data_IF_025582110071
#
_entry.id   IF_025582110071
#
_cell.length_a   1.000
_cell.length_b   1.000
_cell.length_c   1.000
_cell.angle_alpha   90.00
_cell.angle_beta   90.00
_cell.angle_gamma   90.00
#
_symmetry.space_group_name_H-M   'P 1'
#
loop_
_entity.id
_entity.type
_entity.pdbx_description
1 polymer ?
#
# COMPACT_ATOMS: atom_id res chain seq x y z
N UNK A 1 28.43 8.23 -3.04
CA UNK A 1 28.48 7.34 -3.40
C UNK A 1 27.34 8.23 -4.63
N UNK A 2 27.70 7.56 -5.77
CA UNK A 2 27.08 7.67 -7.25
C UNK A 2 25.88 7.32 -6.67
N UNK A 3 24.47 7.91 -7.23
CA UNK A 3 22.90 7.33 -7.64
C UNK A 3 23.24 6.63 -8.88
N UNK A 4 22.73 5.25 -8.32
CA UNK A 4 22.27 4.24 -9.32
C UNK A 4 21.06 4.18 -10.12
N UNK A 5 20.29 4.74 -9.50
CA UNK A 5 18.98 4.63 -9.12
C UNK A 5 18.01 5.55 -9.30
N UNK A 6 17.43 5.93 -10.24
CA UNK A 6 16.59 7.30 -10.35
C UNK A 6 15.24 7.08 -10.74
N UNK A 7 14.14 6.94 -10.44
CA UNK A 7 13.04 6.75 -10.23
C UNK A 7 11.34 7.67 -10.28
N UNK A 8 10.64 7.56 -10.21
CA UNK A 8 9.31 7.93 -10.37
C UNK A 8 8.23 6.87 -9.78
N UNK A 9 7.12 7.48 -8.98
CA UNK A 9 5.44 6.63 -8.44
C UNK A 9 4.73 6.67 -9.80
N UNK A 10 4.23 5.91 -10.22
CA UNK A 10 3.65 5.86 -10.94
C UNK A 10 1.98 5.13 -10.74
N UNK A 11 1.03 6.40 -10.67
CA UNK A 11 -0.51 5.81 -10.68
C UNK A 11 -1.31 4.93 -11.74
N UNK A 12 -1.01 5.31 -13.48
CA UNK A 12 -1.69 5.68 -14.39
C UNK A 12 -1.73 4.23 -14.92
N UNK A 13 -1.97 2.98 -14.43
CA UNK A 13 -2.41 1.77 -14.63
C UNK A 13 -3.37 0.86 -15.03
N UNK A 14 -4.32 1.90 -15.55
CA UNK A 14 -5.42 1.76 -16.11
C UNK A 14 -5.09 1.59 -17.62
N UNK A 15 -4.38 2.11 -18.10
CA UNK A 15 -3.86 2.24 -20.32
C UNK A 15 -2.65 2.49 -20.46
N UNK A 16 -2.17 1.39 -20.79
CA UNK A 16 -0.89 0.73 -21.45
C UNK A 16 -0.47 2.18 -22.25
N UNK A 17 -1.17 2.09 -23.33
CA UNK A 17 -0.56 2.83 -24.16
C UNK A 17 0.08 4.56 -23.75
N UNK A 18 -0.84 4.96 -22.66
CA UNK A 18 -0.34 5.97 -21.87
C UNK A 18 0.88 5.98 -20.75
N UNK A 19 0.89 4.50 -20.21
CA UNK A 19 2.13 4.10 -20.07
C UNK A 19 3.38 4.21 -20.50
N UNK A 20 3.60 3.86 -21.85
CA UNK A 20 4.05 3.59 -22.35
C UNK A 20 5.02 4.78 -23.12
N UNK A 21 4.31 5.95 -23.16
CA UNK A 21 4.36 7.43 -23.73
C UNK A 21 4.99 8.02 -22.37
N UNK A 22 4.43 7.98 -21.39
CA UNK A 22 5.17 8.39 -19.61
C UNK A 22 6.38 8.02 -19.45
N UNK A 23 6.52 6.55 -19.63
CA UNK A 23 7.80 6.19 -19.28
C UNK A 23 9.06 6.50 -20.00
N UNK A 24 8.69 6.85 -21.84
CA UNK A 24 9.50 7.50 -22.39
C UNK A 24 9.84 8.70 -22.01
N UNK A 25 8.89 9.43 -21.42
CA UNK A 25 9.27 10.50 -21.11
C UNK A 25 10.48 10.56 -19.52
N UNK A 26 10.12 9.76 -18.75
CA UNK A 26 10.79 9.17 -17.39
C UNK A 26 12.18 9.57 -17.76
N UNK A 27 12.47 8.10 -19.59
CA UNK A 27 13.63 7.93 -19.30
C UNK A 27 14.51 8.77 -20.13
N UNK A 28 13.75 9.54 -21.23
CA UNK A 28 14.15 10.84 -21.59
C UNK A 28 14.94 11.59 -20.07
N UNK A 29 14.30 11.65 -19.10
CA UNK A 29 14.54 12.47 -17.77
C UNK A 29 15.71 12.09 -17.15
N UNK A 30 16.37 11.09 -17.06
CA UNK A 30 17.70 10.21 -17.06
C UNK A 30 16.75 9.16 -15.73
N UNK A 31 15.72 8.95 -15.85
CA UNK A 31 15.02 7.81 -15.19
C UNK A 31 15.60 6.57 -16.00
N UNK A 32 15.70 5.53 -14.66
CA UNK A 32 15.58 4.18 -15.11
C UNK A 32 15.00 2.68 -13.99
N UNK A 33 14.15 3.46 -13.46
CA UNK A 33 13.15 2.91 -12.19
C UNK A 33 11.93 3.61 -12.60
N UNK A 34 10.69 2.85 -12.08
CA UNK A 34 9.70 3.22 -11.80
C UNK A 34 9.02 2.31 -10.58
N UNK A 35 8.32 3.15 -9.91
CA UNK A 35 7.37 2.15 -8.70
C UNK A 35 5.79 2.42 -9.30
N UNK A 36 5.83 1.04 -9.45
CA UNK A 36 3.68 0.95 -9.57
C UNK A 36 2.83 0.77 -8.86
N UNK A 37 2.26 1.87 -8.48
CA UNK A 37 1.59 2.13 -6.87
C UNK A 37 0.28 1.85 -7.87
N UNK A 38 -0.29 0.55 -6.42
CA UNK A 38 -0.98 -0.70 -7.20
C UNK A 38 -2.15 -0.12 -5.75
N UNK A 39 -3.73 -0.27 -6.35
CA UNK A 39 -5.04 -0.86 -5.63
C UNK A 39 -5.39 -1.68 -5.13
N UNK A 40 -6.22 -1.82 -4.38
CA UNK A 40 -7.30 -3.40 -4.44
C UNK A 40 -8.04 -3.02 -5.47
N UNK A 41 -8.41 -2.12 -6.11
CA UNK A 41 -9.13 -2.07 -7.76
C UNK A 41 -8.18 -2.20 -8.68
N UNK A 42 -6.88 -1.84 -8.84
CA UNK A 42 -5.98 -2.29 -9.44
C UNK A 42 -5.57 -3.67 -9.87
N UNK A 43 -5.66 -4.55 -8.74
CA UNK A 43 -5.71 -5.64 -7.80
C UNK A 43 -6.69 -6.46 -8.96
N UNK A 44 -7.97 -6.52 -8.37
CA UNK A 44 -9.34 -6.97 -8.42
C UNK A 44 -9.71 -6.96 -10.28
N UNK A 45 -9.42 -5.16 -10.93
CA UNK A 45 -10.15 -5.37 -12.34
C UNK A 45 -9.47 -4.74 -12.96
N UNK A 46 -8.26 -4.57 -12.73
CA UNK A 46 -7.18 -4.19 -13.94
C UNK A 46 -5.98 -5.10 -13.57
N UNK A 47 -5.75 -5.79 -13.44
CA UNK A 47 -4.81 -6.87 -13.22
C UNK A 47 -3.95 -7.52 -14.14
N UNK A 48 -4.58 -7.83 -15.83
CA UNK A 48 -3.93 -7.42 -17.00
C UNK A 48 -3.26 -6.11 -17.41
N UNK A 49 -3.85 -5.39 -16.92
CA UNK A 49 -3.48 -4.04 -17.48
C UNK A 49 -1.70 -4.07 -16.29
N UNK A 50 -1.77 -4.47 -14.98
CA UNK A 50 -0.66 -4.29 -14.64
C UNK A 50 0.52 -5.13 -14.80
N UNK A 51 0.25 -6.35 -15.71
CA UNK A 51 1.07 -7.15 -16.13
C UNK A 51 1.62 -6.61 -17.18
N UNK A 52 0.54 -5.96 -18.04
CA UNK A 52 0.85 -5.42 -19.46
C UNK A 52 2.15 -4.15 -19.44
N UNK A 53 1.29 -3.03 -18.33
CA UNK A 53 2.62 -2.25 -17.74
C UNK A 53 3.45 -2.60 -17.50
N UNK A 54 3.76 -3.57 -16.27
CA UNK A 54 4.64 -4.12 -15.74
C UNK A 54 6.16 -4.33 -16.85
N UNK A 55 5.40 -4.84 -17.79
CA UNK A 55 6.09 -5.64 -18.79
C UNK A 55 6.58 -4.98 -20.10
N UNK A 56 5.96 -3.79 -20.53
CA UNK A 56 6.26 -2.72 -20.98
C UNK A 56 7.46 -1.66 -20.40
N UNK A 57 7.48 -1.64 -19.07
CA UNK A 57 8.33 -0.81 -18.54
C UNK A 57 9.81 -1.80 -18.69
N UNK A 58 9.45 -2.87 -18.07
CA UNK A 58 10.48 -4.32 -17.96
C UNK A 58 11.37 -3.65 -20.34
N UNK A 59 10.30 -4.07 -20.87
CA UNK A 59 11.03 -4.24 -22.58
C UNK A 59 11.45 -2.81 -22.72
N UNK A 60 11.39 -1.67 -22.39
CA UNK A 60 11.73 -0.40 -21.87
C UNK A 60 13.11 -0.19 -21.12
N UNK A 61 13.77 -1.50 -20.55
CA UNK A 61 14.51 -1.28 -19.35
C UNK A 61 14.50 -0.28 -18.41
N UNK A 62 13.48 -0.35 -17.71
CA UNK A 62 13.23 0.22 -16.85
C UNK A 62 13.49 -1.15 -15.56
N UNK A 63 13.53 -0.88 -13.70
CA UNK A 63 13.92 -1.08 -13.45
C UNK A 63 12.16 -0.88 -12.58
N UNK A 64 11.47 -2.23 -12.46
CA UNK A 64 9.87 -2.27 -11.93
C UNK A 64 10.29 -2.51 -10.67
N UNK A 65 9.34 -1.35 -9.46
CA UNK A 65 9.30 -2.17 -8.13
C UNK A 65 7.48 -2.01 -8.27
N UNK A 66 6.82 -2.94 -7.43
CA UNK A 66 5.18 -2.81 -7.04
C UNK A 66 5.40 -2.23 -5.75
N UNK A 67 4.25 -1.26 -5.70
CA UNK A 67 3.79 -0.46 -4.55
C UNK A 67 2.41 -0.99 -4.20
N UNK A 68 2.15 -1.44 -3.05
CA UNK A 68 0.93 -2.11 -2.59
C UNK A 68 0.55 -0.89 -1.89
N UNK A 69 0.46 0.54 -2.32
CA UNK A 69 0.29 1.50 -1.42
C UNK A 69 -1.64 1.54 -0.93
N UNK A 70 -2.41 1.16 -2.24
CA UNK A 70 -3.94 1.43 -1.97
C UNK A 70 -4.40 -0.21 -1.35
N UNK A 71 -3.68 -0.88 -0.76
CA UNK A 71 -4.07 -2.17 0.08
C UNK A 71 -4.39 -2.03 1.42
N UNK A 72 -5.52 -2.04 1.85
CA UNK A 72 -6.14 -2.20 3.41
C UNK A 72 -6.31 -0.84 3.57
N UNK A 73 -5.63 -0.01 2.97
CA UNK A 73 -5.22 1.59 3.54
C UNK A 73 -4.20 2.09 4.56
N UNK A 74 -3.62 0.00 4.76
CA UNK A 74 -2.38 0.26 5.47
C UNK A 74 -1.45 1.36 5.13
N UNK A 75 -0.85 1.44 3.99
CA UNK A 75 0.14 2.40 3.63
C UNK A 75 0.08 3.58 3.65
N UNK A 76 -1.55 4.18 3.74
CA UNK A 76 -1.47 5.57 4.03
C UNK A 76 -2.37 6.12 2.24
N UNK A 77 -2.72 5.06 1.65
CA UNK A 77 -3.51 4.72 -0.07
C UNK A 77 -4.45 5.64 0.63
N UNK A 78 -5.19 6.56 -0.59
CA UNK A 78 -5.83 7.22 -0.57
C UNK A 78 -7.42 6.49 -1.13
N UNK A 79 -7.78 5.35 -1.92
CA UNK A 79 -8.55 4.56 -2.12
C UNK A 79 -9.31 3.67 -0.81
N UNK A 80 -10.74 3.60 -1.21
CA UNK A 80 -11.62 2.77 0.03
C UNK A 80 -11.05 1.22 -0.88
N UNK A 81 -10.48 0.82 0.82
CA UNK A 81 -10.34 -0.61 0.60
C UNK A 81 -11.79 -1.75 0.61
N UNK A 82 -11.97 -2.52 -0.66
CA UNK A 82 -12.97 -2.91 -1.00
C UNK A 82 -12.87 -4.10 0.49
N UNK A 83 -11.73 -4.81 0.55
CA UNK A 83 -11.61 -5.51 1.77
C UNK A 83 -12.34 -5.35 3.04
N UNK A 84 -11.89 -3.77 3.44
CA UNK A 84 -12.51 -3.48 4.56
C UNK A 84 -13.99 -3.50 4.54
N UNK A 85 -14.16 -3.15 3.50
CA UNK A 85 -16.25 -2.58 3.15
C UNK A 85 -16.49 -3.87 3.11
N UNK A 86 -16.29 -5.54 3.17
CA UNK A 86 -16.64 -6.33 2.75
C UNK A 86 -16.47 -7.72 4.41
N UNK A 87 -15.35 -6.75 5.38
CA UNK A 87 -14.85 -7.17 6.29
C UNK A 87 -14.52 -5.73 7.43
N UNK A 88 -15.29 -5.05 7.74
CA UNK A 88 -15.61 -4.06 8.61
C UNK A 88 -15.02 -4.77 9.95
N UNK A 89 -15.02 -5.58 10.14
CA UNK A 89 -14.31 -6.34 11.99
C UNK A 89 -12.82 -6.01 11.58
N UNK A 90 -11.93 -5.86 10.40
CA UNK A 90 -10.72 -5.88 10.55
C UNK A 90 -9.66 -4.69 10.61
N UNK A 91 -11.10 -3.38 11.07
CA UNK A 91 -10.70 -2.08 10.76
C UNK A 91 -9.75 -1.63 11.76
N UNK A 92 -8.75 -0.87 11.75
CA UNK A 92 -8.09 -0.55 13.32
C UNK A 92 -9.38 0.44 13.89
N UNK A 93 -8.65 0.44 15.38
CA UNK A 93 -9.18 0.57 16.40
C UNK A 93 -8.58 1.83 17.67
N UNK A 94 -8.89 2.97 17.23
CA UNK A 94 -8.84 4.21 17.94
C UNK A 94 -8.69 4.06 19.42
N UNK A 95 -6.93 4.23 20.18
CA UNK A 95 -7.01 3.92 21.22
C UNK A 95 -7.58 4.86 22.17
N UNK A 96 -7.89 6.07 21.66
CA UNK A 96 -8.61 6.86 22.62
C UNK A 96 -10.07 7.14 22.05
N UNK A 97 -10.22 7.22 20.96
CA UNK A 97 -12.03 7.34 21.50
C UNK A 97 -12.46 6.13 21.08
N UNK A 98 -11.85 4.67 20.57
CA UNK A 98 -12.52 3.54 20.50
C UNK A 98 -13.26 3.43 19.34
N UNK A 99 -13.12 4.54 18.47
CA UNK A 99 -13.91 4.54 17.04
C UNK A 99 -13.40 3.75 16.17
N UNK A 100 -13.79 2.93 15.18
CA UNK A 100 -12.82 2.34 14.01
C UNK A 100 -12.16 2.96 13.04
N UNK A 101 -11.31 2.91 12.60
CA UNK A 101 -10.33 3.95 11.25
C UNK A 101 -10.89 3.07 10.19
N UNK A 102 -10.19 3.63 8.81
CA UNK A 102 -10.52 3.61 7.88
C UNK A 102 -8.91 2.84 7.07
N UNK A 103 -8.47 1.99 8.09
CA UNK A 103 -7.53 1.21 7.85
C UNK A 103 -7.48 0.25 8.69
N UNK A 104 -6.98 -1.26 7.65
CA UNK A 104 -6.77 -2.36 8.06
C UNK A 104 -6.10 -2.71 9.49
N UNK A 105 -6.14 -3.35 10.17
CA UNK A 105 -5.27 -4.16 11.56
C UNK A 105 -4.22 -4.85 10.80
N UNK A 106 -3.44 -4.60 10.65
CA UNK A 106 -1.78 -5.99 9.94
C UNK A 106 -2.02 -6.85 10.72
N UNK A 107 -2.68 -6.72 12.50
CA UNK A 107 -2.45 -7.99 13.06
C UNK A 107 -3.63 -9.64 12.81
N UNK A 108 -4.71 -8.65 12.21
CA UNK A 108 -5.73 -9.31 12.16
C UNK A 108 -5.67 -10.38 10.78
N UNK A 109 -5.99 -11.86 11.67
CA UNK A 109 -5.40 -12.93 10.05
C UNK A 109 -6.10 -13.36 9.36
N UNK A 110 -7.40 -12.41 8.81
CA UNK A 110 -7.86 -12.80 7.66
C UNK A 110 -7.82 -11.29 6.33
N UNK A 111 -6.79 -10.11 7.27
CA UNK A 111 -6.33 -9.35 6.27
C UNK A 111 -4.75 -9.41 6.26
N UNK A 112 -3.87 -9.70 7.02
CA UNK A 112 -2.75 -10.69 6.92
C UNK A 112 -3.01 -11.86 5.50
N UNK A 113 -4.01 -12.68 5.38
CA UNK A 113 -4.01 -13.57 4.83
C UNK A 113 -4.33 -12.87 3.78
N UNK A 114 -5.22 -12.28 3.25
CA UNK A 114 -5.68 -11.51 2.20
C UNK A 114 -4.74 -10.87 1.52
N UNK A 115 -3.38 -9.97 2.20
CA UNK A 115 -2.55 -9.01 2.02
C UNK A 115 -1.56 -10.39 1.23
N UNK A 116 -1.16 -11.19 2.10
CA UNK A 116 -0.15 -12.58 1.50
C UNK A 116 -0.48 -12.66 0.04
N UNK A 117 -1.52 -12.88 0.20
CA UNK A 117 -2.26 -13.85 -0.90
C UNK A 117 -1.91 -12.70 -2.29
N UNK A 118 -2.34 -11.43 -1.94
CA UNK A 118 -2.14 -10.34 -2.97
C UNK A 118 -0.33 -10.21 -3.62
N UNK A 119 0.39 -9.73 -1.67
CA UNK A 119 1.87 -10.10 -3.14
C UNK A 119 2.11 -11.22 -3.59
N UNK A 120 1.85 -12.29 -3.11
CA UNK A 120 2.43 -13.95 -3.92
C UNK A 120 1.63 -14.01 -5.29
N UNK A 121 0.40 -13.15 -5.75
CA UNK A 121 -0.05 -13.27 -6.72
C UNK A 121 0.63 -11.95 -7.72
N UNK A 122 1.00 -11.31 -7.31
CA UNK A 122 2.07 -9.82 -7.59
C UNK A 122 3.39 -10.67 -8.27
N UNK A 123 3.83 -11.14 -7.37
CA UNK A 123 5.24 -11.77 -7.20
C UNK A 123 5.46 -12.62 -8.33
N UNK A 124 4.14 -13.77 -8.54
CA UNK A 124 4.37 -15.42 -9.49
C UNK A 124 4.16 -14.25 -10.73
N UNK A 125 2.97 -13.62 -10.93
CA UNK A 125 2.32 -13.07 -11.70
C UNK A 125 2.83 -11.80 -12.76
N UNK A 126 3.60 -11.00 -11.70
CA UNK A 126 3.93 -9.83 -12.79
C UNK A 126 5.25 -10.09 -12.86
N UNK A 127 5.96 -9.16 -14.02
CA UNK A 127 7.07 -8.82 -14.30
C UNK A 127 7.78 -7.75 -13.64
N UNK A 128 8.57 -8.49 -12.24
CA UNK A 128 9.09 -7.10 -11.53
C UNK A 128 10.16 -7.40 -10.67
N UNK A 129 11.05 -5.82 -10.67
CA UNK A 129 12.48 -6.71 -9.93
C UNK A 129 12.24 -6.83 -7.97
N UNK A 130 10.94 -6.57 -7.93
CA UNK A 130 10.91 -5.94 -6.30
C UNK A 130 9.43 -5.48 -5.53
N UNK A 131 9.41 -5.11 -4.53
CA UNK A 131 8.12 -4.65 -3.78
C UNK A 131 9.21 -3.15 -3.38
N UNK A 132 8.45 -2.00 -3.22
CA UNK A 132 8.49 -0.73 -2.41
C UNK A 132 7.61 -0.72 -1.63
N UNK A 133 7.96 -0.60 -0.12
CA UNK A 133 7.00 -0.32 1.04
C UNK A 133 6.73 1.07 1.07
N UNK A 134 6.05 2.04 0.99
CA UNK A 134 5.77 3.05 1.10
C UNK A 134 4.66 3.72 2.13
N UNK A 135 5.22 4.24 3.21
CA UNK A 135 4.57 4.43 4.52
C UNK A 135 3.96 3.48 4.88
N UNK A 136 4.73 2.68 5.27
CA UNK A 136 4.10 1.74 6.23
C UNK A 136 3.62 1.25 7.87
N UNK A 137 2.36 2.08 7.99
CA UNK A 137 1.96 2.68 9.45
C UNK A 137 0.72 2.13 10.35
N UNK A 138 0.36 2.53 11.12
CA UNK A 138 -0.63 2.26 11.74
C UNK A 138 -1.25 3.72 11.45
N UNK A 139 -2.56 3.43 11.75
CA UNK A 139 -3.51 5.06 11.46
C UNK A 139 -3.67 5.77 12.81
N UNK A 140 -3.05 6.86 12.05
CA UNK A 140 -3.03 7.80 13.48
C UNK A 140 -4.09 9.02 13.16
N UNK A 141 -5.51 8.87 13.81
CA UNK A 141 -6.49 9.41 13.66
C UNK A 141 -6.60 10.79 13.40
N UNK A 142 -5.20 11.80 13.98
CA UNK A 142 -5.33 13.40 14.14
C UNK A 142 -4.03 13.83 13.04
N UNK A 143 -2.96 12.98 13.03
CA UNK A 143 -2.26 13.44 11.46
C UNK A 143 -2.37 14.37 10.83
N UNK A 144 -3.73 13.77 10.32
CA UNK A 144 -4.24 14.93 9.71
C UNK A 144 -4.51 16.02 10.16
N UNK A 145 -5.08 15.91 11.23
CA UNK A 145 -6.00 16.85 12.28
C UNK A 145 -4.25 17.19 12.64
N UNK A 146 -3.04 17.71 12.48
CA UNK A 146 -1.75 18.33 13.12
C UNK A 146 -1.60 19.17 11.99
N UNK A 147 -1.40 18.42 10.37
CA UNK A 147 -1.16 19.43 9.43
C UNK A 147 -2.63 20.24 9.48
N UNK A 148 -3.77 19.94 10.21
CA UNK A 148 -4.98 21.20 9.85
C UNK A 148 -4.99 21.82 11.30
N UNK A 149 -4.09 22.29 12.25
CA UNK A 149 -4.08 22.69 13.62
C UNK A 149 -4.86 21.76 15.19
N UNK A 150 -4.93 20.47 14.71
CA UNK A 150 -5.60 19.58 16.21
C UNK A 150 -4.39 19.02 16.42
N UNK A 151 -5.06 19.21 17.95
CA UNK A 151 -3.94 18.54 18.54
C UNK A 151 -4.16 17.14 18.50
N UNK A 152 -3.13 16.02 18.63
CA UNK A 152 -3.57 14.53 18.11
C UNK A 152 -2.42 13.75 19.36
N UNK A 153 -3.01 13.06 20.23
CA UNK A 153 -2.12 12.43 21.15
C UNK A 153 -3.31 10.96 20.98
N UNK A 154 -3.66 11.09 19.98
CA UNK A 154 -4.31 9.38 19.73
C UNK A 154 -3.20 8.62 18.73
N UNK A 155 -3.90 7.44 19.04
CA UNK A 155 -3.19 6.22 17.77
C UNK A 155 -3.76 4.84 17.73
N UNK A 156 -3.26 4.57 16.91
CA UNK A 156 -3.90 3.24 16.84
C UNK A 156 -2.95 1.49 16.94
N UNK A 157 -2.88 0.65 16.87
CA UNK A 157 -3.83 -0.02 17.27
C UNK A 157 -4.77 -0.45 18.31
N UNK A 158 -5.94 -0.32 18.78
CA UNK A 158 -6.66 -1.03 19.82
C UNK A 158 -7.78 -1.69 20.03
N UNK A 159 -7.64 -2.73 18.39
CA UNK A 159 -8.77 -3.81 18.41
C UNK A 159 -8.57 -4.85 19.32
N UNK A 160 -9.59 -5.80 19.80
CA UNK A 160 -9.27 -6.71 20.66
C UNK A 160 -8.51 -7.58 20.39
N UNK A 161 -7.70 -7.76 18.95
CA UNK A 161 -6.56 -9.11 18.55
C UNK A 161 -5.41 -8.25 19.08
N UNK A 162 -5.32 -6.48 19.00
CA UNK A 162 -4.10 -5.78 19.48
C UNK A 162 -3.42 -5.81 20.27
N UNK A 163 -5.09 -5.95 21.47
CA UNK A 163 -4.56 -5.79 23.16
C UNK A 163 -4.54 -7.25 23.86
N UNK A 164 -5.16 -8.34 22.76
CA UNK A 164 -4.23 -9.92 23.45
C UNK A 164 -3.49 -9.90 23.26
N UNK A 165 -2.65 -9.46 22.04
CA UNK A 165 -1.12 -9.85 21.23
C UNK A 165 -0.21 -9.20 22.65
N UNK A 166 -0.62 -7.67 23.00
CA UNK A 166 0.24 -7.13 23.59
C UNK A 166 0.45 -7.78 25.00
N UNK A 167 -1.02 -7.95 25.55
CA UNK A 167 -0.77 -8.61 26.95
C UNK A 167 -0.52 -9.71 27.13
N UNK A 168 -0.39 -10.62 26.23
CA UNK A 168 0.29 -11.97 25.66
C UNK A 168 2.32 -11.60 25.62
N UNK A 169 2.40 -10.78 25.62
CA UNK A 169 4.05 -10.12 24.99
C UNK A 169 4.73 -9.39 26.26
N UNK A 170 3.31 -8.25 27.18
CA UNK A 170 3.92 -7.33 27.79
C UNK A 170 3.18 -8.02 29.14
N UNK A 171 2.44 -8.63 28.98
CA UNK A 171 1.73 -9.33 30.83
C UNK A 171 1.08 -8.04 31.39
N UNK A 172 0.82 -7.05 30.71
CA UNK A 172 -0.45 -5.89 31.20
C UNK A 172 -1.03 -5.86 29.96
N UNK A 173 -2.27 -5.10 30.44
CA UNK A 173 -3.37 -5.00 28.99
C UNK A 173 -2.85 -3.47 28.39
N UNK A 174 -3.09 -3.16 27.06
CA UNK A 174 -2.91 -1.95 26.45
C UNK A 174 -4.15 -0.96 26.73
#
# INVERSE_FOLDING_TARGET
>A
MAVTETGVSYYGLSYVEHAEKDFQEMIDHNCNAVVLALSEFDVDFWFPNIKAVAKRAKDMGLTVYLDTWGIGKWFGGEPTSLFLTNNPGNRQVSAFTGETLPAACFNTPAFRRYFFDICEKLASEVEADGFFWDEPHYALPKSYASITGGAGDDWACRCPICQKLFEQEYGYQL
#
